data_IF_013324530439
#
_entry.id   IF_013324530439
#
_cell.length_a   1.000
_cell.length_b   1.000
_cell.length_c   1.000
_cell.angle_alpha   90.00
_cell.angle_beta   90.00
_cell.angle_gamma   90.00
#
_symmetry.space_group_name_H-M   'P 1'
#
loop_
_entity.id
_entity.type
_entity.pdbx_description
1 polymer ?
#
# COMPACT_ATOMS: atom_id res chain seq x y z
N UNK A 1 -12.44 6.34 51.94
CA UNK A 1 -12.66 6.56 50.40
C UNK A 1 -12.50 5.67 49.11
N UNK A 2 -13.55 5.13 48.26
CA UNK A 2 -13.22 3.95 47.78
C UNK A 2 -13.36 4.86 46.09
N UNK A 3 -11.58 3.86 45.24
CA UNK A 3 -11.23 4.09 44.55
C UNK A 3 -12.35 3.48 42.90
N UNK A 4 -12.94 4.49 42.62
CA UNK A 4 -13.65 4.00 41.80
C UNK A 4 -13.38 3.76 39.82
N UNK A 5 -12.15 2.98 39.68
CA UNK A 5 -12.28 2.38 38.75
C UNK A 5 -12.85 2.09 37.34
N UNK A 6 -12.90 2.74 36.69
CA UNK A 6 -13.92 2.82 35.32
C UNK A 6 -12.66 1.36 34.23
N UNK A 7 -13.44 0.41 34.76
CA UNK A 7 -13.16 -1.20 33.73
C UNK A 7 -12.92 -0.55 32.14
N UNK A 8 -13.98 -0.28 32.01
CA UNK A 8 -14.22 -0.08 30.06
C UNK A 8 -12.94 0.84 29.63
N UNK A 9 -12.62 2.05 30.20
CA UNK A 9 -11.34 2.52 29.51
C UNK A 9 -10.29 1.81 30.22
N UNK A 10 -9.75 1.25 31.25
CA UNK A 10 -8.85 0.11 31.23
C UNK A 10 -8.69 -0.66 29.80
N UNK A 11 -9.62 -1.23 30.02
CA UNK A 11 -9.90 -2.39 29.33
C UNK A 11 -9.68 -1.97 27.57
N UNK A 12 -9.94 -1.02 27.39
CA UNK A 12 -10.17 0.05 26.10
C UNK A 12 -7.96 0.37 26.02
N UNK A 13 -7.77 0.89 27.16
CA UNK A 13 -5.96 1.04 27.02
C UNK A 13 -5.14 -0.20 26.78
N UNK A 14 -5.38 -1.19 27.18
CA UNK A 14 -5.33 -2.38 27.27
C UNK A 14 -4.90 -3.29 25.59
N UNK A 15 -6.34 -3.16 25.25
CA UNK A 15 -6.63 -3.37 23.67
C UNK A 15 -5.86 -2.49 22.90
N UNK A 16 -5.73 -1.02 23.18
CA UNK A 16 -4.59 0.01 21.87
C UNK A 16 -3.49 -0.57 22.32
N UNK A 17 -2.82 -0.29 23.44
CA UNK A 17 -1.39 -0.93 23.94
C UNK A 17 -0.62 -2.64 23.17
N UNK A 18 -1.65 -3.37 23.14
CA UNK A 18 -1.74 -4.90 23.00
C UNK A 18 -1.57 -4.59 21.25
N UNK A 19 -2.55 -3.85 20.57
CA UNK A 19 -2.28 -3.67 19.04
C UNK A 19 -1.07 -2.98 18.72
N UNK A 20 -0.39 -1.70 19.32
CA UNK A 20 0.13 -1.10 18.70
C UNK A 20 1.71 -1.50 18.87
N UNK A 21 1.82 -2.85 20.17
CA UNK A 21 2.60 -3.96 20.14
C UNK A 21 2.45 -4.90 19.15
N UNK A 22 1.47 -4.98 18.28
CA UNK A 22 1.23 -6.27 17.08
C UNK A 22 1.92 -5.34 15.67
N UNK A 23 1.44 -3.74 15.74
CA UNK A 23 1.80 -3.10 14.36
C UNK A 23 3.17 -2.73 14.56
N UNK A 24 3.87 -2.93 15.74
CA UNK A 24 5.29 -2.78 16.23
C UNK A 24 6.18 -4.22 15.47
N UNK A 25 5.36 -4.95 16.12
CA UNK A 25 6.45 -6.52 15.32
C UNK A 25 5.72 -6.45 13.91
N UNK A 26 5.03 -5.93 13.36
CA UNK A 26 4.52 -6.34 12.13
C UNK A 26 5.34 -5.18 11.04
N UNK A 27 5.88 -3.79 11.71
CA UNK A 27 6.84 -3.30 11.27
C UNK A 27 8.53 -3.82 11.15
N UNK A 28 8.57 -4.36 11.95
CA UNK A 28 9.91 -5.31 12.36
C UNK A 28 10.37 -5.93 11.36
N UNK A 29 8.79 -7.13 11.05
CA UNK A 29 8.96 -8.31 10.52
C UNK A 29 8.57 -7.94 8.90
N UNK A 30 8.19 -7.34 8.67
CA UNK A 30 7.58 -6.96 7.08
C UNK A 30 8.22 -5.75 6.43
N UNK A 31 9.17 -5.12 7.21
CA UNK A 31 9.70 -3.81 6.75
C UNK A 31 8.79 -2.99 6.10
N UNK A 32 8.04 -3.01 5.60
CA UNK A 32 6.76 -1.65 5.37
C UNK A 32 5.14 -2.11 5.68
N UNK A 33 4.40 -1.38 6.62
CA UNK A 33 2.88 -1.25 6.58
C UNK A 33 1.75 -2.14 5.99
N UNK A 34 1.28 -1.89 6.08
CA UNK A 34 0.01 -2.58 5.24
C UNK A 34 -0.28 -1.19 4.62
N UNK A 35 -0.82 -0.08 5.31
CA UNK A 35 -1.08 0.86 4.45
C UNK A 35 -0.20 1.85 3.57
N UNK A 36 0.93 1.61 3.76
CA UNK A 36 2.63 1.99 2.72
C UNK A 36 2.38 0.91 1.44
N UNK A 37 2.63 -0.39 1.74
CA UNK A 37 2.39 -1.30 0.50
C UNK A 37 0.73 -0.85 -0.38
N UNK A 38 -0.10 -0.60 0.28
CA UNK A 38 -1.53 0.07 -0.30
C UNK A 38 -1.18 1.22 -1.69
N UNK A 39 -0.47 2.08 -0.72
CA UNK A 39 -0.04 3.62 -1.27
C UNK A 39 0.58 3.10 -2.29
N UNK A 40 1.99 2.11 -1.77
CA UNK A 40 2.48 1.67 -3.65
C UNK A 40 2.16 1.54 -4.42
N UNK A 41 0.98 0.42 -4.36
CA UNK A 41 0.60 -0.32 -5.43
C UNK A 41 -0.25 0.56 -5.92
N UNK A 42 -1.18 1.62 -5.26
CA UNK A 42 -2.19 2.86 -6.31
C UNK A 42 -1.18 3.47 -6.62
N UNK A 43 0.07 4.35 -6.15
CA UNK A 43 1.05 5.04 -7.05
C UNK A 43 1.42 4.21 -8.51
N UNK A 44 1.86 2.76 -8.00
CA UNK A 44 2.41 2.08 -9.48
C UNK A 44 1.22 1.89 -10.26
N UNK A 45 0.07 2.06 -9.95
CA UNK A 45 -1.11 1.43 -10.71
C UNK A 45 -0.77 2.86 -11.33
N UNK A 46 -1.02 3.66 -11.13
CA UNK A 46 -1.61 5.17 -11.71
C UNK A 46 -0.41 5.34 -12.80
N UNK A 47 1.16 5.20 -12.37
CA UNK A 47 2.51 5.21 -13.15
C UNK A 47 2.02 4.41 -14.60
N UNK A 48 1.73 3.12 -14.22
CA UNK A 48 1.54 2.50 -15.19
C UNK A 48 0.41 2.95 -16.26
N UNK A 49 -0.92 3.16 -15.62
CA UNK A 49 -1.55 3.45 -16.68
C UNK A 49 -1.24 4.99 -17.28
N UNK A 50 -0.50 6.09 -16.76
CA UNK A 50 -0.42 7.03 -17.09
C UNK A 50 0.78 6.73 -18.65
N UNK A 51 1.68 5.93 -17.95
CA UNK A 51 2.89 5.35 -18.89
C UNK A 51 1.72 4.69 -20.56
N UNK A 52 0.78 3.76 -20.02
CA UNK A 52 0.04 3.01 -21.25
C UNK A 52 -0.51 4.25 -21.99
N UNK A 53 -1.47 5.24 -21.17
CA UNK A 53 -2.03 6.18 -22.12
C UNK A 53 -1.08 7.09 -22.68
N UNK A 54 0.18 7.20 -22.11
CA UNK A 54 1.27 7.97 -23.21
C UNK A 54 1.66 7.12 -24.17
N UNK A 55 1.70 5.81 -24.69
CA UNK A 55 2.04 4.94 -25.52
C UNK A 55 1.54 5.42 -26.63
N UNK A 56 2.55 5.74 -27.62
CA UNK A 56 2.37 6.11 -28.91
C UNK A 56 2.83 4.64 -29.56
N UNK A 57 1.79 4.39 -29.93
CA UNK A 57 1.78 3.10 -31.17
C UNK A 57 2.97 3.71 -32.04
N UNK A 58 4.30 3.32 -32.45
CA UNK A 58 4.72 3.75 -33.45
C UNK A 58 4.19 2.70 -34.81
N UNK A 59 3.90 3.79 -35.69
CA UNK A 59 3.33 2.89 -36.92
C UNK A 59 4.29 1.94 -37.18
N UNK A 60 3.73 0.58 -37.39
CA UNK A 60 4.76 -0.38 -37.91
C UNK A 60 5.34 0.50 -39.03
N UNK A 61 6.38 0.66 -39.08
CA UNK A 61 7.03 0.70 -40.59
C UNK A 61 8.14 -0.87 -40.35
N UNK A 62 7.00 -1.70 -41.27
CA UNK A 62 7.67 -3.03 -41.78
C UNK A 62 7.90 -2.43 -42.94
N UNK A 63 9.12 -2.32 -43.52
CA UNK A 63 9.41 -1.87 -45.13
C UNK A 63 8.88 -2.79 -46.09
N UNK A 64 7.43 -2.02 -46.86
CA UNK A 64 7.36 -2.76 -48.27
C UNK A 64 8.05 -2.95 -48.26
N UNK A 65 9.08 -4.26 -48.96
CA UNK A 65 9.70 -5.10 -49.87
C UNK A 65 9.01 -5.46 -50.87
N UNK A 66 8.12 -4.31 -51.66
CA UNK A 66 7.87 -5.30 -53.01
C UNK A 66 9.11 -5.69 -54.06
N UNK A 67 9.37 -6.07 -54.28
CA UNK A 67 10.58 -6.75 -55.32
C UNK A 67 10.34 -7.82 -56.30
N UNK A 68 10.17 -7.71 -57.27
CA UNK A 68 10.01 -8.22 -58.66
C UNK A 68 9.65 -9.70 -58.27
#
# INVERSE_FOLDING_TARGET
>A
MADIVNLRRFRKARKRADAETAADANRRRHGRSKPEKQKDALEADQARRTLDGARLDKPDTSPDTSED
#
